data_IF_427573027464
#
_entry.id   IF_427573027464
#
_cell.length_a   1.000
_cell.length_b   1.000
_cell.length_c   1.000
_cell.angle_alpha   90.00
_cell.angle_beta   90.00
_cell.angle_gamma   90.00
#
_symmetry.space_group_name_H-M   'P 1'
#
loop_
_entity.id
_entity.type
_entity.pdbx_description
1 polymer ?
#
# COMPACT_ATOMS: atom_id res chain seq x y z
N UNK A 1 -6.29 -0.60 5.56
CA UNK A 1 -6.08 0.53 6.31
C UNK A 1 -6.54 0.25 7.77
N UNK A 2 -7.29 -0.82 8.46
CA UNK A 2 -7.89 -1.11 9.90
C UNK A 2 -6.28 -1.86 10.41
N UNK A 3 -5.34 -2.54 9.99
CA UNK A 3 -3.94 -2.81 10.07
C UNK A 3 -3.28 -1.48 10.89
N UNK A 4 -2.76 -0.89 9.81
CA UNK A 4 -1.86 0.44 9.33
C UNK A 4 -2.55 1.20 10.80
N UNK A 5 -3.59 1.54 10.88
CA UNK A 5 -4.77 2.56 12.19
C UNK A 5 -3.62 1.75 13.58
N UNK A 6 -4.23 0.11 13.57
CA UNK A 6 -3.49 -0.47 14.60
C UNK A 6 -2.14 -0.47 15.15
N UNK A 7 -1.37 -0.54 14.18
CA UNK A 7 0.21 -0.64 14.14
C UNK A 7 0.39 0.86 14.43
N UNK A 8 0.06 2.24 14.48
CA UNK A 8 0.43 3.40 14.91
C UNK A 8 -0.13 3.45 16.43
N UNK A 9 -1.40 2.96 16.26
CA UNK A 9 -1.89 3.07 17.97
C UNK A 9 -1.37 2.36 18.80
N UNK A 10 -0.72 1.27 18.62
CA UNK A 10 0.46 0.26 19.11
C UNK A 10 1.66 0.73 19.39
N UNK A 11 2.51 1.70 18.40
CA UNK A 11 3.66 1.81 18.09
C UNK A 11 3.46 3.61 19.51
N UNK A 12 2.06 3.85 19.92
CA UNK A 12 1.52 5.55 20.48
C UNK A 12 2.28 6.64 19.42
N UNK A 13 1.96 6.43 18.12
CA UNK A 13 2.55 7.61 16.95
C UNK A 13 1.04 8.20 17.18
N UNK A 14 0.54 9.09 16.43
CA UNK A 14 -0.17 9.99 16.12
C UNK A 14 0.28 10.55 14.50
N UNK A 15 -0.47 10.34 13.61
CA UNK A 15 -0.02 11.19 12.27
C UNK A 15 0.49 12.40 12.81
N UNK A 16 -0.46 13.38 13.60
CA UNK A 16 -0.18 14.59 14.24
C UNK A 16 0.85 15.11 14.75
N UNK A 17 1.23 14.02 15.44
CA UNK A 17 2.93 14.07 16.19
C UNK A 17 3.73 13.94 15.75
N UNK A 18 3.89 13.37 14.23
CA UNK A 18 5.35 13.56 13.66
C UNK A 18 5.84 14.80 13.22
N UNK A 19 6.42 15.10 13.60
CA UNK A 19 6.95 16.65 13.09
C UNK A 19 7.30 16.80 12.17
N UNK A 20 7.90 15.88 10.75
CA UNK A 20 8.00 16.14 9.67
C UNK A 20 7.28 14.80 8.84
N UNK A 21 6.37 15.31 8.31
CA UNK A 21 5.80 14.64 7.29
C UNK A 21 6.62 13.63 6.01
N UNK A 22 7.36 14.63 5.60
CA UNK A 22 8.79 14.37 4.79
C UNK A 22 9.46 13.47 5.10
N UNK A 23 9.57 12.96 5.82
CA UNK A 23 10.43 12.22 7.20
C UNK A 23 9.53 10.72 7.68
N UNK A 24 8.36 11.03 7.12
CA UNK A 24 7.37 9.62 7.47
C UNK A 24 6.73 8.74 6.39
N UNK A 25 7.54 7.92 5.56
CA UNK A 25 7.29 6.59 4.68
C UNK A 25 6.18 5.76 5.11
N UNK A 26 6.03 5.22 3.87
CA UNK A 26 4.60 4.43 4.18
C UNK A 26 5.35 2.80 2.70
N UNK A 27 4.84 1.84 3.23
CA UNK A 27 5.94 0.94 2.35
C UNK A 27 5.12 -0.92 2.46
N UNK A 28 4.14 -0.53 1.83
CA UNK A 28 3.16 -1.53 1.74
C UNK A 28 3.43 -2.76 0.42
N UNK A 29 3.42 -3.65 0.48
CA UNK A 29 3.63 -4.71 -0.36
C UNK A 29 2.39 -5.79 -0.76
N UNK A 30 1.75 -5.81 -2.40
CA UNK A 30 0.99 -6.63 -2.70
C UNK A 30 1.06 -7.85 -3.90
N UNK A 31 1.49 -9.15 -3.09
CA UNK A 31 1.91 -9.91 -4.43
C UNK A 31 1.16 -9.85 -5.74
N UNK A 32 -0.35 -9.73 -5.77
CA UNK A 32 -0.95 -9.63 -7.01
C UNK A 32 -1.97 -8.57 -7.11
N UNK A 33 -2.00 -7.39 -6.51
CA UNK A 33 -2.92 -6.43 -6.16
C UNK A 33 -4.38 -6.78 -6.30
N UNK A 34 -4.48 -6.15 -6.78
CA UNK A 34 -6.72 -6.07 -7.00
C UNK A 34 -6.78 -7.17 -7.98
N UNK A 35 -6.58 -8.41 -8.20
CA UNK A 35 -6.97 -9.89 -8.56
C UNK A 35 -8.93 -9.64 -8.75
N UNK A 36 -9.26 -9.41 -7.63
CA UNK A 36 -10.99 -9.37 -8.01
C UNK A 36 -11.54 -8.40 -9.06
N UNK A 37 -10.83 -7.17 -9.24
CA UNK A 37 -11.26 -5.88 -9.67
C UNK A 37 -10.51 -6.46 -11.45
N UNK A 38 -9.91 -7.35 -11.68
CA UNK A 38 -9.13 -7.88 -12.82
C UNK A 38 -9.97 -8.46 -13.33
N UNK A 39 -10.66 -9.74 -12.57
CA UNK A 39 -11.81 -11.14 -12.96
C UNK A 39 -12.95 -9.77 -13.30
N UNK A 40 -13.74 -9.60 -12.68
CA UNK A 40 -14.95 -8.33 -12.57
C UNK A 40 -14.41 -7.61 -14.36
N UNK A 41 -13.57 -7.09 -14.59
CA UNK A 41 -13.60 -6.28 -15.09
C UNK A 41 -13.08 -7.49 -16.84
N UNK A 42 -12.38 -8.45 -16.61
CA UNK A 42 -12.88 -9.42 -17.65
C UNK A 42 -14.06 -9.16 -18.15
N UNK A 43 -15.10 -10.03 -17.03
CA UNK A 43 -16.15 -10.44 -17.26
C UNK A 43 -17.51 -9.37 -17.75
N UNK A 44 -16.85 -7.88 -17.60
CA UNK A 44 -17.61 -7.01 -17.88
C UNK A 44 -17.00 -6.68 -19.62
N UNK A 45 -15.84 -6.91 -19.95
CA UNK A 45 -15.62 -6.45 -21.15
C UNK A 45 -16.17 -7.97 -22.24
N UNK A 46 -15.83 -9.04 -21.83
CA UNK A 46 -16.62 -9.73 -22.44
C UNK A 46 -18.11 -9.46 -22.99
N UNK A 47 -19.09 -9.35 -21.90
CA UNK A 47 -20.20 -9.19 -21.89
C UNK A 47 -21.00 -7.97 -21.92
N UNK A 48 -20.54 -6.98 -21.88
CA UNK A 48 -20.72 -5.26 -22.33
C UNK A 48 -20.14 -4.47 -22.95
N UNK A 49 -18.51 -5.01 -23.04
CA UNK A 49 -18.05 -4.68 -24.21
C UNK A 49 -16.74 -3.52 -23.31
N UNK A 50 -15.63 -3.14 -24.36
CA UNK A 50 -14.77 -2.14 -23.63
C UNK A 50 -15.23 -0.75 -22.71
N UNK A 51 -16.09 -0.26 -23.13
CA UNK A 51 -16.31 1.40 -22.78
C UNK A 51 -17.54 0.88 -21.69
N UNK A 52 -17.56 -0.11 -21.07
CA UNK A 52 -18.18 -0.67 -20.08
C UNK A 52 -17.38 -0.56 -18.86
N UNK A 53 -15.89 -0.66 -19.00
CA UNK A 53 -14.76 -1.29 -17.96
C UNK A 53 -15.38 0.21 -17.12
N UNK A 54 -14.81 0.25 -15.37
CA UNK A 54 -14.56 1.15 -14.52
C UNK A 54 -13.78 1.93 -15.12
N UNK A 55 -13.63 3.20 -15.05
CA UNK A 55 -12.06 4.16 -15.15
C UNK A 55 -11.64 4.08 -13.43
N UNK A 56 -12.12 3.31 -12.80
CA UNK A 56 -11.34 3.40 -11.44
C UNK A 56 -10.75 1.74 -11.32
N UNK A 57 -10.96 1.09 -12.95
CA UNK A 57 -9.80 -0.20 -12.54
C UNK A 57 -8.45 0.07 -12.58
N UNK A 58 -7.47 0.81 -13.03
CA UNK A 58 -6.33 1.32 -12.49
C UNK A 58 -5.79 0.98 -11.05
N UNK A 59 -6.58 2.38 -10.39
CA UNK A 59 -6.58 2.53 -9.10
C UNK A 59 -6.77 1.26 -8.29
N UNK A 60 -7.57 0.51 -8.63
CA UNK A 60 -8.07 -1.02 -8.26
C UNK A 60 -7.09 -1.83 -8.19
N UNK A 61 -6.33 -1.88 -9.50
CA UNK A 61 -5.72 -3.21 -10.00
C UNK A 61 -4.14 -2.82 -9.04
N UNK A 62 -3.38 -1.67 -9.89
CA UNK A 62 -2.29 -1.37 -8.99
C UNK A 62 -1.79 -1.89 -7.97
N UNK A 63 -0.66 -2.52 -7.67
CA UNK A 63 0.05 -3.38 -6.73
C UNK A 63 0.52 -2.27 -5.29
N UNK A 64 0.82 -0.95 -5.74
CA UNK A 64 1.39 0.53 -4.89
C UNK A 64 -0.30 1.30 -4.34
N UNK A 65 -1.69 0.38 -4.44
CA UNK A 65 -2.60 1.64 -4.12
C UNK A 65 -2.55 0.96 -3.09
N UNK A 66 -2.28 0.19 -2.27
CA UNK A 66 -2.20 -0.13 -0.65
C UNK A 66 -1.72 1.08 0.09
N UNK A 67 0.18 1.17 -0.32
CA UNK A 67 0.54 1.69 -0.04
C UNK A 67 0.17 3.57 -0.34
N UNK A 68 0.12 3.77 -1.08
CA UNK A 68 -0.59 5.09 -1.24
C UNK A 68 -1.67 5.53 -0.78
N UNK A 69 -2.80 4.72 -0.72
CA UNK A 69 -3.91 4.91 0.36
C UNK A 69 -4.01 4.92 1.69
N UNK A 70 -2.83 4.36 2.11
CA UNK A 70 -2.30 4.28 3.64
C UNK A 70 -1.58 5.43 4.12
N UNK A 71 -0.60 6.40 3.45
CA UNK A 71 0.04 7.35 3.00
C UNK A 71 -1.21 8.56 2.89
N UNK A 72 -1.71 8.52 2.55
CA UNK A 72 -2.74 9.92 2.00
C UNK A 72 -3.57 9.65 3.41
N UNK A 73 -4.09 8.86 3.77
CA UNK A 73 -5.25 8.65 5.38
C UNK A 73 -4.04 9.31 6.80
N UNK A 74 -2.96 8.68 6.70
CA UNK A 74 -1.86 9.10 7.98
C UNK A 74 -0.88 10.54 7.31
N UNK A 75 -1.16 11.22 6.29
CA UNK A 75 -0.62 12.31 5.88
C UNK A 75 0.96 12.33 6.29
N UNK A 76 0.92 11.13 5.45
CA UNK A 76 3.04 10.49 5.29
C UNK A 76 3.02 11.35 3.62
N UNK A 77 4.30 11.68 3.84
CA UNK A 77 4.71 12.81 2.27
C UNK A 77 6.43 11.80 2.45
N UNK A 78 6.95 11.24 2.91
CA UNK A 78 8.37 10.66 2.90
C UNK A 78 8.30 9.15 1.58
N UNK A 79 9.15 8.64 1.72
CA UNK A 79 9.25 7.53 0.47
C UNK A 79 7.78 6.32 0.77
N UNK A 80 7.20 6.20 -0.66
CA UNK A 80 5.75 5.56 -0.88
C UNK A 80 6.19 5.03 -2.01
N UNK A 81 6.19 3.49 -1.88
CA UNK A 81 6.08 3.22 -3.49
C UNK A 81 5.43 0.97 -2.82
N UNK A 82 5.18 0.32 -3.71
CA UNK A 82 4.84 -0.89 -3.39
C UNK A 82 5.92 -1.72 -3.45
N UNK A 83 6.23 -2.85 -2.86
CA UNK A 83 7.07 -4.22 -3.20
C UNK A 83 6.29 -5.46 -3.37
N UNK A 84 7.25 -6.58 -4.21
CA UNK A 84 6.41 -7.22 -4.82
C UNK A 84 7.94 -8.58 -4.74
N UNK A 85 7.46 -9.54 -4.11
CA UNK A 85 8.10 -10.86 -3.91
C UNK A 85 7.96 -11.71 -3.20
N UNK A 86 5.92 -11.98 -4.09
CA UNK A 86 5.40 -13.00 -3.33
C UNK A 86 4.85 -12.90 -2.13
N UNK A 87 5.48 -14.37 -1.05
CA UNK A 87 4.76 -14.71 -0.12
C UNK A 87 5.95 -14.07 0.78
N UNK A 88 6.67 -13.64 0.21
CA UNK A 88 7.33 -12.72 0.89
C UNK A 88 7.73 -11.23 1.22
N UNK A 89 6.70 -10.79 -0.08
CA UNK A 89 6.41 -9.09 0.42
C UNK A 89 6.90 -8.29 1.25
N UNK A 90 5.33 -9.01 2.33
CA UNK A 90 5.19 -8.48 3.91
C UNK A 90 6.61 -7.69 4.47
N UNK A 91 7.64 -9.25 4.35
CA UNK A 91 8.57 -9.78 4.98
C UNK A 91 10.15 -8.54 4.12
N UNK A 92 9.66 -8.69 3.04
CA UNK A 92 10.60 -7.52 2.26
C UNK A 92 10.21 -5.86 2.09
N UNK A 93 9.17 -5.67 2.85
CA UNK A 93 8.65 -4.53 2.82
C UNK A 93 9.26 -4.13 4.56
N UNK A 94 9.10 -4.97 5.37
CA UNK A 94 9.69 -4.75 6.35
C UNK A 94 11.54 -4.31 6.53
N UNK A 95 12.01 -4.55 5.77
CA UNK A 95 13.75 -4.67 5.00
C UNK A 95 13.88 -3.81 4.73
N UNK A 96 13.44 -3.35 3.70
CA UNK A 96 13.68 -2.42 3.12
C UNK A 96 13.20 -0.96 3.80
N UNK A 97 12.03 -1.05 4.66
CA UNK A 97 11.71 0.45 5.85
C UNK A 97 12.97 0.14 6.27
N UNK A 98 13.37 -0.92 6.93
CA UNK A 98 14.73 -0.63 8.18
C UNK A 98 15.87 0.18 7.28
N UNK A 99 16.03 -0.26 6.76
CA UNK A 99 17.46 0.57 5.53
C UNK A 99 17.08 1.91 5.41
N UNK A 100 15.80 2.58 5.23
CA UNK A 100 15.62 3.71 4.84
C UNK A 100 15.89 4.63 6.61
N UNK A 101 15.65 3.90 7.62
CA UNK A 101 15.63 4.35 8.83
C UNK A 101 17.07 4.20 9.29
N UNK A 102 17.96 3.80 8.62
CA UNK A 102 19.49 3.02 9.45
C UNK A 102 20.01 4.32 8.21
N UNK A 103 20.04 4.63 6.66
CA UNK A 103 20.12 6.24 6.24
C UNK A 103 19.68 7.11 7.02
N UNK A 104 18.98 7.36 7.62
CA UNK A 104 18.51 8.54 8.52
C UNK A 104 17.60 9.18 7.12
N UNK A 105 17.32 8.50 6.12
CA UNK A 105 16.20 9.08 5.15
C UNK A 105 14.63 9.22 5.85
N UNK A 106 14.11 8.98 6.68
CA UNK A 106 13.09 8.63 7.49
C UNK A 106 13.52 8.82 8.78
N UNK A 107 12.30 9.18 9.64
CA UNK A 107 12.49 9.18 11.24
C UNK A 107 11.09 7.73 11.65
N UNK A 108 9.80 7.79 10.59
CA UNK A 108 9.23 7.40 10.44
C UNK A 108 9.31 6.22 9.39
N UNK A 109 8.44 4.47 9.62
CA UNK A 109 8.11 4.09 8.57
C UNK A 109 7.36 3.05 8.80
N UNK A 110 5.83 3.24 8.04
CA UNK A 110 4.54 2.07 8.37
C UNK A 110 5.21 1.44 7.36
N UNK A 111 5.34 -0.10 7.65
CA UNK A 111 5.85 -0.86 6.20
C UNK A 111 4.57 -2.73 6.80
N UNK A 112 5.35 -2.60 5.70
CA UNK A 112 3.86 -4.39 6.03
C UNK A 112 3.65 -4.81 4.49
N UNK A 113 2.36 -5.98 4.47
CA UNK A 113 1.76 -6.52 3.11
C UNK A 113 0.74 -6.76 3.13
N UNK A 114 -0.47 -6.59 2.03
CA UNK A 114 -1.77 -6.60 1.87
C UNK A 114 -2.38 -7.46 0.77
N UNK A 115 -3.06 -8.38 0.80
CA UNK A 115 -3.41 -9.37 -0.24
C UNK A 115 -4.91 -9.52 0.10
N UNK A 116 -5.66 -10.06 -1.32
CA UNK A 116 -6.86 -9.89 -0.89
C UNK A 116 -7.13 -10.96 -2.46
N UNK A 117 -6.41 -12.24 -2.61
CA UNK A 117 -6.52 -12.68 -3.96
C UNK A 117 -7.44 -14.05 -3.47
N UNK A 118 -8.95 -13.90 -2.56
CA UNK A 118 -9.88 -15.34 -2.71
C UNK A 118 -10.76 -14.45 -3.42
N UNK A 119 -11.13 -14.97 -4.65
CA UNK A 119 -12.02 -14.17 -5.78
C UNK A 119 -13.03 -15.58 -5.98
#
# INVERSE_FOLDING_TARGET
MAAAKSALTDAKLDASTIADAQRFGVLIGSGVGGLESVERSCEILSTKGPRKISPFLLPALIGNTATAMVAIAVGAKGPNFGLVSACATGTHALGEALKYLQLGECDVMLAGGSEAAIT
#
